data_IF_297798561416
#
_entry.id   IF_297798561416
#
_cell.length_a   1.000
_cell.length_b   1.000
_cell.length_c   1.000
_cell.angle_alpha   90.00
_cell.angle_beta   90.00
_cell.angle_gamma   90.00
#
_symmetry.space_group_name_H-M   'P 1'
#
loop_
_entity.id
_entity.type
_entity.pdbx_description
1 polymer ?
#
# COMPACT_ATOMS: atom_id res chain seq x y z
N UNK A 1 18.62 -49.24 -4.96
CA UNK A 1 19.36 -48.76 -3.84
C UNK A 1 18.43 -48.18 -2.88
N UNK A 2 18.25 -48.37 -1.22
CA UNK A 2 17.22 -47.63 -0.52
C UNK A 2 17.91 -46.63 -0.40
N UNK A 3 16.86 -45.45 0.14
CA UNK A 3 17.08 -44.59 1.68
C UNK A 3 16.24 -43.24 0.67
N UNK A 4 15.38 -42.43 1.90
CA UNK A 4 14.99 -42.56 3.12
C UNK A 4 14.12 -41.23 3.17
N UNK A 5 12.57 -41.70 3.97
CA UNK A 5 11.54 -40.48 4.02
C UNK A 5 12.55 -39.64 5.29
N UNK A 6 11.88 -38.77 5.34
CA UNK A 6 11.79 -37.67 6.31
C UNK A 6 10.50 -36.84 6.41
N UNK A 7 9.55 -37.68 7.43
CA UNK A 7 8.13 -36.97 7.94
C UNK A 7 8.97 -35.71 8.92
N UNK A 8 8.31 -34.60 9.05
CA UNK A 8 8.50 -33.41 10.00
C UNK A 8 7.22 -33.45 10.83
N UNK A 9 6.82 -33.87 11.92
CA UNK A 9 6.03 -33.66 12.89
C UNK A 9 6.07 -32.00 13.92
N UNK A 10 5.40 -31.29 13.81
CA UNK A 10 5.49 -30.08 14.94
C UNK A 10 4.32 -30.41 15.17
N UNK A 11 4.65 -30.12 16.90
CA UNK A 11 3.31 -30.05 17.45
C UNK A 11 2.97 -28.62 18.12
N UNK A 12 1.52 -28.81 18.63
CA UNK A 12 0.64 -28.96 19.38
C UNK A 12 1.10 -27.66 20.41
N UNK A 13 0.22 -26.46 20.44
CA UNK A 13 -0.53 -26.31 22.19
C UNK A 13 0.38 -24.48 22.81
N UNK A 14 0.03 -23.80 22.47
CA UNK A 14 0.17 -22.89 23.52
C UNK A 14 -0.43 -22.42 24.68
N UNK A 15 -0.70 -22.38 25.51
CA UNK A 15 -1.88 -21.76 26.45
C UNK A 15 -1.26 -20.84 27.27
N UNK A 16 -2.15 -19.75 27.36
CA UNK A 16 -1.52 -18.19 28.22
C UNK A 16 -2.82 -18.34 29.38
N UNK A 17 -1.43 -18.26 30.40
CA UNK A 17 -2.05 -17.84 31.26
C UNK A 17 -1.83 -16.53 32.09
N UNK A 18 -2.20 -15.58 32.34
CA UNK A 18 -2.14 -13.99 32.72
C UNK A 18 -2.87 -13.77 33.63
N UNK A 19 -1.79 -13.73 35.10
CA UNK A 19 -2.11 -13.63 36.54
C UNK A 19 -1.99 -11.61 36.63
N UNK A 20 -2.58 -11.10 37.01
CA UNK A 20 -3.08 -9.89 36.82
C UNK A 20 -2.33 -9.46 38.66
N UNK A 21 -1.87 -8.40 38.24
CA UNK A 21 -1.17 -7.16 39.24
C UNK A 21 -1.45 -6.20 38.84
N UNK A 22 -2.00 -5.43 40.54
CA UNK A 22 -2.55 -4.42 40.62
C UNK A 22 -1.61 -3.45 41.08
N UNK A 23 -1.62 -2.03 40.24
CA UNK A 23 -0.96 -0.76 41.21
C UNK A 23 -1.34 0.25 41.34
N UNK A 24 -1.80 0.97 42.60
CA UNK A 24 -2.53 1.84 42.66
C UNK A 24 -1.57 3.12 42.75
N UNK A 25 -2.01 4.26 42.72
CA UNK A 25 -1.51 5.94 43.46
C UNK A 25 -0.48 6.06 42.44
N UNK A 26 -0.80 7.97 41.75
CA UNK A 26 -1.59 8.69 42.64
C UNK A 26 -1.71 9.80 41.36
N UNK A 27 -2.44 10.93 42.10
CA UNK A 27 -2.80 12.56 41.70
C UNK A 27 -1.64 13.41 41.34
N UNK A 28 -1.22 14.26 40.58
CA UNK A 28 -2.19 15.03 39.95
C UNK A 28 -1.40 16.05 38.62
N UNK A 29 -2.37 17.02 37.96
CA UNK A 29 -2.05 17.98 37.19
C UNK A 29 -2.79 18.25 36.11
N UNK A 30 -3.55 19.34 36.73
CA UNK A 30 -4.26 20.73 35.16
C UNK A 30 -4.15 20.29 34.12
N UNK A 31 -5.12 20.71 33.93
CA UNK A 31 -6.25 21.67 32.83
C UNK A 31 -6.38 21.05 31.15
N UNK A 32 -7.32 20.79 30.87
CA UNK A 32 -8.62 21.28 29.80
C UNK A 32 -9.74 20.82 29.25
N UNK A 33 -11.19 21.04 29.78
CA UNK A 33 -11.96 20.93 28.88
C UNK A 33 -11.82 20.22 27.53
N UNK A 34 -11.83 19.16 27.27
CA UNK A 34 -11.87 18.17 26.25
C UNK A 34 -13.12 18.32 25.25
N UNK A 35 -13.66 19.23 24.53
CA UNK A 35 -14.40 18.71 23.19
C UNK A 35 -14.90 18.10 22.83
N UNK A 36 -15.46 17.16 23.04
CA UNK A 36 -15.59 15.45 21.84
C UNK A 36 -16.67 16.15 20.67
N UNK A 37 -15.51 16.92 19.70
CA UNK A 37 -15.98 17.14 17.89
C UNK A 37 -16.10 15.29 17.77
N UNK A 38 -17.42 14.67 17.73
CA UNK A 38 -17.33 13.51 16.75
C UNK A 38 -17.49 13.63 15.49
N UNK A 39 -16.24 13.67 15.04
CA UNK A 39 -15.87 13.89 13.33
C UNK A 39 -16.41 11.80 13.89
N UNK A 40 -17.88 11.51 12.82
CA UNK A 40 -17.46 10.29 12.09
C UNK A 40 -16.72 10.45 10.78
N UNK A 41 -15.80 9.84 10.78
CA UNK A 41 -15.03 9.24 9.55
C UNK A 41 -15.75 8.10 9.23
N UNK A 42 -16.73 8.10 8.68
CA UNK A 42 -17.34 7.01 8.20
C UNK A 42 -16.02 5.74 6.80
N UNK A 43 -15.68 5.39 7.81
CA UNK A 43 -14.55 4.29 7.71
C UNK A 43 -15.11 3.13 6.63
N UNK A 44 -15.86 3.78 5.51
CA UNK A 44 -16.68 2.17 5.44
C UNK A 44 -17.23 3.16 3.89
N UNK A 45 -17.66 3.91 3.78
CA UNK A 45 -18.13 5.05 2.16
C UNK A 45 -17.02 4.37 1.21
N UNK A 46 -17.32 3.94 0.34
CA UNK A 46 -16.98 3.54 -1.15
C UNK A 46 -16.67 5.02 -1.66
N UNK A 47 -15.97 5.54 -2.13
CA UNK A 47 -15.90 6.75 -2.68
C UNK A 47 -16.16 7.44 -3.39
N UNK A 48 -17.37 8.05 -3.58
CA UNK A 48 -18.28 8.69 -4.82
C UNK A 48 -17.72 8.92 -6.14
N UNK A 49 -18.05 9.14 -7.55
CA UNK A 49 -17.43 8.90 -8.70
C UNK A 49 -16.38 9.97 -9.08
N UNK A 50 -17.19 10.96 -7.98
CA UNK A 50 -16.36 12.55 -7.61
C UNK A 50 -15.27 12.36 -7.21
N UNK A 51 -15.90 11.78 -6.04
CA UNK A 51 -14.25 11.92 -5.36
C UNK A 51 -13.17 11.03 -5.83
N UNK A 52 -12.99 9.88 -6.84
CA UNK A 52 -12.65 9.23 -7.10
C UNK A 52 -11.66 9.98 -8.24
N UNK A 53 -12.87 11.38 -9.35
CA UNK A 53 -11.91 11.57 -10.16
C UNK A 53 -11.21 12.59 -9.35
N UNK A 54 -11.47 12.84 -8.20
CA UNK A 54 -10.41 14.14 -7.33
C UNK A 54 -9.46 13.61 -6.95
N UNK A 55 -9.37 12.20 -6.47
CA UNK A 55 -8.12 11.50 -6.35
C UNK A 55 -7.03 11.36 -7.26
N UNK A 56 -7.36 11.01 -8.68
CA UNK A 56 -6.83 10.78 -9.78
C UNK A 56 -6.20 11.97 -10.98
N UNK A 57 -6.81 13.46 -10.13
CA UNK A 57 -6.45 14.60 -10.69
C UNK A 57 -5.41 14.80 -10.87
N UNK A 58 -4.85 14.85 -9.68
CA UNK A 58 -3.69 15.46 -9.07
C UNK A 58 -2.28 14.48 -9.93
N UNK A 59 -2.51 12.82 -9.41
CA UNK A 59 -1.69 11.85 -9.86
C UNK A 59 -1.81 11.87 -11.61
N UNK A 60 -2.67 12.30 -12.60
CA UNK A 60 -2.84 12.15 -13.56
C UNK A 60 -1.96 13.52 -14.51
N UNK A 61 -2.42 14.37 -13.72
CA UNK A 61 -1.34 15.56 -14.25
C UNK A 61 -0.01 15.01 -14.17
N UNK A 62 0.68 14.89 -12.82
CA UNK A 62 1.93 14.44 -12.79
C UNK A 62 2.28 13.17 -14.10
N UNK A 63 1.52 11.88 -13.96
CA UNK A 63 1.89 11.42 -14.89
C UNK A 63 1.77 11.49 -16.37
N UNK A 64 1.08 13.06 -16.76
CA UNK A 64 1.09 13.00 -18.49
C UNK A 64 -0.13 12.62 -19.07
N UNK A 65 -1.29 12.35 -18.03
CA UNK A 65 -2.59 11.04 -18.37
C UNK A 65 -3.77 12.11 -17.89
N UNK A 66 -4.99 11.52 -18.21
CA UNK A 66 -6.03 12.22 -18.09
C UNK A 66 -6.63 11.38 -16.58
N UNK A 67 -6.96 11.91 -16.19
CA UNK A 67 -8.09 11.30 -14.52
C UNK A 67 -8.83 9.79 -14.79
N UNK A 68 -10.00 10.35 -16.07
CA UNK A 68 -10.37 8.83 -16.71
C UNK A 68 -9.97 8.35 -17.24
N UNK A 69 -8.30 8.28 -17.82
CA UNK A 69 -7.93 7.14 -18.25
C UNK A 69 -6.83 6.45 -17.06
N UNK A 70 -6.83 7.29 -16.01
CA UNK A 70 -6.40 6.29 -15.06
C UNK A 70 -6.72 5.70 -14.20
N UNK A 71 -8.44 6.30 -14.10
CA UNK A 71 -9.22 5.24 -13.55
C UNK A 71 -9.69 3.74 -14.25
N UNK A 72 -9.74 4.39 -15.55
CA UNK A 72 -10.57 2.98 -16.70
C UNK A 72 -9.41 2.03 -16.40
N UNK A 73 -7.94 2.32 -16.29
CA UNK A 73 -6.70 1.55 -16.22
C UNK A 73 -6.65 0.93 -14.80
N UNK A 74 -7.27 1.37 -13.91
CA UNK A 74 -7.48 0.87 -12.29
C UNK A 74 -8.40 0.03 -12.51
N UNK A 75 -9.54 0.17 -12.87
CA UNK A 75 -10.68 -0.95 -12.98
C UNK A 75 -10.46 -2.00 -14.10
N UNK A 76 -9.83 -1.66 -14.86
CA UNK A 76 -9.10 -2.93 -15.88
C UNK A 76 -7.93 -3.93 -15.14
N UNK A 77 -7.43 -3.20 -14.54
CA UNK A 77 -6.27 -3.96 -13.20
C UNK A 77 -6.67 -4.49 -12.01
N UNK A 78 -8.16 -3.97 -11.47
CA UNK A 78 -8.90 -4.34 -10.59
C UNK A 78 -9.74 -5.79 -10.86
N UNK A 79 -10.13 -5.78 -12.03
CA UNK A 79 -10.82 -7.26 -12.87
C UNK A 79 -9.18 -8.31 -12.88
N UNK A 80 -8.52 -7.89 -13.32
CA UNK A 80 -7.08 -9.01 -13.28
C UNK A 80 -6.58 -9.14 -11.77
N UNK A 81 -6.94 -8.01 -10.77
CA UNK A 81 -6.45 -8.72 -9.41
C UNK A 81 -7.59 -8.18 -8.89
N UNK A 82 -8.23 -8.62 -8.49
CA UNK A 82 -9.48 -7.99 -7.34
C UNK A 82 -8.76 -7.65 -6.12
N UNK A 83 -7.80 -7.82 -5.14
CA UNK A 83 -7.47 -7.47 -4.12
C UNK A 83 -6.13 -5.94 -4.51
N UNK A 84 -6.17 -5.38 -5.65
CA UNK A 84 -5.18 -4.24 -6.31
C UNK A 84 -6.42 -3.00 -5.70
N UNK A 85 -5.41 -2.24 -4.75
CA UNK A 85 -5.77 -1.39 -3.98
C UNK A 85 -5.57 0.13 -5.23
N UNK A 86 -6.18 1.17 -5.34
CA UNK A 86 -5.92 2.33 -5.74
C UNK A 86 -4.09 2.99 -5.47
N UNK A 87 -3.81 2.83 -3.91
CA UNK A 87 -2.97 3.34 -3.79
C UNK A 87 -1.99 2.56 -4.79
N UNK A 88 -2.03 0.91 -4.51
CA UNK A 88 -0.71 0.48 -4.92
C UNK A 88 -1.10 0.46 -6.16
N UNK A 89 -1.75 0.61 -7.25
CA UNK A 89 -2.03 0.86 -8.51
C UNK A 89 -0.99 2.65 -8.62
N UNK A 90 -1.32 3.49 -7.94
CA UNK A 90 -0.93 4.85 -7.97
C UNK A 90 0.66 4.21 -8.07
N UNK A 91 1.05 3.88 -7.15
CA UNK A 91 2.23 3.51 -6.75
C UNK A 91 3.20 2.46 -7.59
N UNK A 92 2.41 2.05 -8.77
CA UNK A 92 2.91 1.40 -9.72
C UNK A 92 3.33 2.06 -11.35
N UNK A 93 2.21 2.84 -11.02
CA UNK A 93 2.45 4.19 -12.13
C UNK A 93 3.52 4.86 -12.20
N UNK A 94 3.51 5.22 -10.78
CA UNK A 94 4.50 6.58 -9.85
C UNK A 94 5.81 5.49 -10.36
N UNK A 95 6.63 4.42 -9.90
CA UNK A 95 7.45 3.97 -9.52
C UNK A 95 7.87 3.89 -11.03
N UNK A 96 6.74 2.76 -12.19
CA UNK A 96 7.20 2.96 -13.50
C UNK A 96 7.76 4.28 -14.12
N UNK A 97 7.02 5.25 -13.93
CA UNK A 97 7.22 6.86 -13.91
C UNK A 97 8.60 7.00 -13.87
N UNK A 98 9.08 6.78 -12.68
CA UNK A 98 10.35 7.77 -12.07
C UNK A 98 11.16 7.12 -12.49
N UNK A 99 11.19 5.45 -12.55
CA UNK A 99 12.24 4.93 -13.18
C UNK A 99 12.32 4.03 -14.25
N UNK A 100 11.64 3.89 -14.97
CA UNK A 100 11.31 3.78 -16.43
C UNK A 100 12.06 3.83 -17.63
N UNK A 101 12.97 5.30 -17.20
CA UNK A 101 14.05 5.93 -18.05
C UNK A 101 15.10 5.23 -17.82
N UNK A 102 15.66 4.77 -16.31
CA UNK A 102 16.89 4.14 -16.20
C UNK A 102 17.05 3.22 -16.24
N UNK A 103 15.28 2.15 -15.73
CA UNK A 103 15.47 0.60 -15.35
C UNK A 103 14.20 0.32 -16.52
N UNK A 104 14.30 0.17 -17.99
CA UNK A 104 13.22 -0.56 -19.31
C UNK A 104 12.68 -1.40 -18.47
N UNK A 105 12.84 -2.29 -18.09
CA UNK A 105 12.01 -3.50 -17.23
C UNK A 105 11.35 -3.31 -16.29
N UNK A 106 11.23 -1.80 -15.37
CA UNK A 106 10.25 -1.44 -14.33
C UNK A 106 9.45 -0.75 -15.07
N UNK A 107 8.25 -1.37 -15.61
CA UNK A 107 7.02 -0.93 -16.58
C UNK A 107 5.64 -1.05 -15.09
N UNK A 108 4.64 -0.31 -15.42
CA UNK A 108 3.70 -0.53 -15.15
C UNK A 108 3.32 -2.02 -14.78
N UNK A 109 3.06 -2.89 -16.37
CA UNK A 109 2.60 -3.58 -16.40
C UNK A 109 3.29 -4.88 -15.33
N UNK A 110 4.68 -5.14 -16.06
CA UNK A 110 5.47 -5.94 -15.13
C UNK A 110 5.17 -5.84 -13.12
N UNK A 111 4.90 -4.61 -12.63
CA UNK A 111 4.84 -4.22 -11.39
C UNK A 111 3.42 -5.04 -11.11
N UNK A 112 2.36 -4.47 -12.10
CA UNK A 112 1.43 -5.21 -11.68
C UNK A 112 1.18 -6.42 -11.89
N UNK A 113 1.66 -7.12 -12.84
CA UNK A 113 1.96 -8.43 -12.91
C UNK A 113 2.57 -9.21 -11.27
N UNK A 114 3.36 -8.62 -10.98
CA UNK A 114 4.12 -9.05 -9.54
C UNK A 114 3.45 -8.96 -8.58
N UNK A 115 2.55 -7.73 -8.40
CA UNK A 115 1.40 -7.34 -7.50
C UNK A 115 0.25 -8.48 -7.52
N UNK A 116 -0.08 -9.25 -8.66
CA UNK A 116 -0.91 -10.18 -8.91
C UNK A 116 -0.71 -11.31 -8.57
N UNK A 117 0.69 -11.81 -8.52
CA UNK A 117 1.32 -13.04 -8.29
C UNK A 117 1.12 -13.04 -6.24
N UNK A 118 0.98 -11.98 -5.86
CA UNK A 118 0.19 -11.79 -4.25
C UNK A 118 1.80 -11.12 -3.85
N UNK A 119 2.93 -10.29 -4.84
CA UNK A 119 4.05 -10.24 -4.24
C UNK A 119 4.19 -9.09 -3.78
N UNK A 120 4.53 -8.17 -2.45
CA UNK A 120 4.60 -6.81 -2.23
C UNK A 120 5.33 -5.78 -3.26
N UNK A 121 4.93 -4.85 -3.67
CA UNK A 121 5.75 -3.80 -4.31
C UNK A 121 6.71 -4.13 -4.44
N UNK A 122 7.73 -3.86 -3.35
CA UNK A 122 9.34 -3.83 -3.11
C UNK A 122 9.93 -5.60 -3.84
N UNK A 123 9.25 -6.38 -2.94
CA UNK A 123 9.67 -7.89 -3.93
C UNK A 123 9.63 -8.10 -5.02
N UNK A 124 8.22 -7.42 -6.13
CA UNK A 124 7.95 -7.29 -7.36
C UNK A 124 9.40 -6.59 -7.59
N UNK A 125 9.66 -5.53 -7.70
CA UNK A 125 10.81 -4.56 -7.57
C UNK A 125 12.22 -5.24 -7.83
N UNK A 126 12.50 -5.55 -6.57
CA UNK A 126 13.73 -6.75 -6.48
C UNK A 126 13.83 -7.97 -7.44
N UNK A 127 12.62 -8.78 -7.81
CA UNK A 127 12.45 -9.59 -8.94
C UNK A 127 13.04 -9.07 -10.01
N UNK A 128 12.83 -7.41 -10.24
CA UNK A 128 12.88 -6.92 -11.57
C UNK A 128 14.50 -6.40 -11.59
N UNK A 129 15.23 -6.71 -10.81
CA UNK A 129 16.28 -6.44 -10.82
C UNK A 129 16.71 -5.51 -9.80
N UNK A 130 15.91 -4.74 -9.52
CA UNK A 130 16.70 -3.70 -8.08
C UNK A 130 16.95 -4.26 -7.11
N UNK A 131 18.30 -3.97 -6.14
CA UNK A 131 18.51 -3.88 -5.05
C UNK A 131 17.28 -3.78 -3.94
N UNK A 132 17.17 -4.27 -2.97
CA UNK A 132 16.43 -4.31 -1.91
C UNK A 132 15.87 -2.47 -1.32
N UNK A 133 17.46 -1.93 -1.23
CA UNK A 133 17.47 -0.58 -0.85
C UNK A 133 16.72 0.76 -2.16
N UNK A 134 17.40 0.15 -3.01
CA UNK A 134 16.59 0.69 -4.34
C UNK A 134 15.15 0.51 -4.44
N UNK A 135 14.71 -0.59 -3.86
CA UNK A 135 13.19 -0.80 -4.46
C UNK A 135 12.36 0.17 -3.15
N UNK A 136 13.03 -0.25 -1.72
CA UNK A 136 12.68 0.60 -0.75
C UNK A 136 12.45 2.03 -1.13
N UNK A 137 13.30 2.98 -1.87
CA UNK A 137 13.63 4.18 -2.08
C UNK A 137 12.78 4.71 -3.13
N UNK A 138 12.02 3.39 -4.02
CA UNK A 138 11.56 3.74 -4.79
C UNK A 138 10.64 3.85 -4.79
N UNK A 139 9.85 3.00 -3.48
CA UNK A 139 8.51 3.20 -3.35
C UNK A 139 8.06 4.13 -2.04
N UNK A 140 8.82 4.63 -1.28
CA UNK A 140 9.07 5.59 -0.59
C UNK A 140 8.70 7.05 -1.77
N UNK A 141 9.51 7.07 -2.55
CA UNK A 141 9.53 8.31 -3.82
C UNK A 141 8.13 8.26 -4.37
N UNK A 142 7.86 7.11 -4.96
CA UNK A 142 6.32 7.18 -5.32
C UNK A 142 5.07 7.72 -4.75
N UNK A 143 5.35 6.85 -3.00
CA UNK A 143 4.60 7.24 -1.95
C UNK A 143 4.37 8.96 -2.38
N UNK A 144 5.84 9.69 -1.78
CA UNK A 144 5.61 11.11 -1.27
C UNK A 144 4.86 11.70 -2.34
N UNK A 145 5.69 11.24 -4.10
CA UNK A 145 4.95 11.61 -5.21
C UNK A 145 3.54 11.98 -5.37
N UNK A 146 3.23 10.81 -5.03
CA UNK A 146 1.34 10.68 -4.89
C UNK A 146 0.58 11.28 -4.23
N UNK A 147 1.61 11.56 -2.38
CA UNK A 147 0.70 12.58 -2.20
C UNK A 147 0.87 13.85 -2.48
N UNK A 148 2.09 14.21 -2.05
CA UNK A 148 2.30 15.49 -3.04
C UNK A 148 1.40 15.80 -4.31
N UNK A 149 1.37 14.98 -5.21
CA UNK A 149 0.24 15.07 -6.51
C UNK A 149 -1.05 15.65 -6.12
N UNK A 150 -1.73 14.66 -5.15
CA UNK A 150 -3.02 14.23 -4.74
C UNK A 150 -3.06 15.79 -3.87
N UNK A 151 -2.42 16.66 -2.91
CA UNK A 151 -2.48 17.91 -2.48
C UNK A 151 -2.31 19.00 -3.58
N UNK A 152 -1.85 18.77 -4.56
CA UNK A 152 -1.47 20.09 -5.61
C UNK A 152 -3.07 20.46 -6.17
N UNK A 153 -3.99 19.56 -6.25
CA UNK A 153 -4.93 19.67 -6.41
C UNK A 153 -6.17 19.58 -5.42
N UNK A 154 -5.95 19.98 -4.27
CA UNK A 154 -6.82 20.16 -2.97
C UNK A 154 -7.47 21.54 -2.51
#
# INVERSE_FOLDING_TARGET
MKRISRLIAVAGALTFAITGILSAQGRSAATRPAHPTVMAHPMNAQPSPSEQRDFFHGIATKLGTTSDALESSYQAAKQANPKLTRGQFVSANMVAHNLGSKHPAITTQAILSGLQSGKSLGATLQGLGLSQQEAEDAERQAKRDAVTAQRATS
#
